data_IF_598904954780
#
_entry.id   IF_598904954780
#
_cell.length_a   1.000
_cell.length_b   1.000
_cell.length_c   1.000
_cell.angle_alpha   90.00
_cell.angle_beta   90.00
_cell.angle_gamma   90.00
#
_symmetry.space_group_name_H-M   'P 1'
#
loop_
_entity.id
_entity.type
_entity.pdbx_description
1 polymer ?
#
# COMPACT_ATOMS: atom_id res chain seq x y z
N UNK A 1 -25.35 -24.19 -1.47
CA UNK A 1 -26.44 -24.60 -1.02
C UNK A 1 -27.46 -25.82 -2.23
N UNK A 2 -27.43 -25.70 -3.20
CA UNK A 2 -28.51 -26.31 -3.62
C UNK A 2 -28.03 -26.76 -4.71
N UNK A 3 -26.84 -26.11 -5.29
CA UNK A 3 -26.29 -27.25 -6.35
C UNK A 3 -25.08 -27.77 -5.56
N UNK A 4 -24.82 -29.10 -6.91
CA UNK A 4 -24.00 -29.97 -6.78
C UNK A 4 -22.55 -29.58 -6.97
N UNK A 5 -21.36 -30.14 -6.71
CA UNK A 5 -19.87 -29.37 -7.21
C UNK A 5 -19.50 -30.12 -8.54
N UNK A 6 -20.50 -30.86 -9.10
CA UNK A 6 -19.94 -31.71 -10.29
C UNK A 6 -20.42 -30.28 -11.44
N UNK A 7 -21.20 -29.42 -11.04
CA UNK A 7 -21.69 -28.26 -12.05
C UNK A 7 -20.79 -27.18 -12.52
N UNK A 8 -19.28 -27.20 -11.43
CA UNK A 8 -18.19 -26.81 -11.49
C UNK A 8 -17.19 -27.28 -12.06
N UNK A 9 -15.86 -26.99 -12.52
CA UNK A 9 -14.83 -27.70 -12.90
C UNK A 9 -13.97 -26.32 -11.72
N UNK A 10 -13.22 -27.28 -10.82
CA UNK A 10 -12.52 -26.56 -9.55
C UNK A 10 -11.05 -25.83 -10.36
N UNK A 11 -11.01 -24.90 -10.59
CA UNK A 11 -9.46 -24.28 -11.07
C UNK A 11 -8.27 -24.28 -9.70
N UNK A 12 -7.00 -24.89 -9.55
CA UNK A 12 -6.28 -24.88 -8.93
C UNK A 12 -5.27 -24.03 -9.84
N UNK A 13 -4.61 -22.95 -9.18
CA UNK A 13 -3.42 -22.16 -9.46
C UNK A 13 -2.67 -21.88 -8.27
N UNK A 14 -1.22 -21.95 -8.73
CA UNK A 14 -0.24 -20.89 -7.81
C UNK A 14 0.46 -19.60 -8.48
N UNK A 15 0.74 -18.66 -7.58
CA UNK A 15 1.54 -17.64 -8.59
C UNK A 15 2.70 -17.41 -7.48
N UNK A 16 3.75 -16.87 -8.01
CA UNK A 16 4.59 -15.77 -7.22
C UNK A 16 4.74 -14.53 -8.46
N UNK A 17 4.44 -13.42 -6.94
CA UNK A 17 4.85 -11.98 -7.07
C UNK A 17 3.73 -11.85 -8.21
N UNK A 18 2.68 -12.48 -8.06
CA UNK A 18 1.55 -12.31 -9.33
C UNK A 18 1.28 -13.41 -10.54
N UNK A 19 2.88 -13.76 -10.73
CA UNK A 19 3.09 -14.12 -12.17
C UNK A 19 2.34 -16.06 -11.60
N UNK A 20 1.85 -16.42 -12.54
CA UNK A 20 1.43 -17.97 -12.78
C UNK A 20 2.84 -18.82 -12.90
N UNK A 21 2.32 -19.91 -12.34
CA UNK A 21 3.46 -20.85 -11.94
C UNK A 21 2.68 -22.19 -12.01
N UNK A 22 1.91 -22.54 -11.77
CA UNK A 22 1.27 -23.66 -12.28
C UNK A 22 -0.42 -23.59 -12.07
N UNK A 23 -1.16 -24.67 -12.36
CA UNK A 23 -2.34 -24.76 -13.03
C UNK A 23 -2.84 -26.11 -13.02
N UNK A 24 -4.18 -26.53 -12.48
CA UNK A 24 -4.50 -27.98 -12.60
C UNK A 24 -6.39 -27.77 -12.70
N UNK A 25 -7.02 -28.73 -13.27
CA UNK A 25 -8.28 -28.70 -13.09
C UNK A 25 -8.81 -29.42 -12.52
N UNK A 26 -9.38 -29.75 -11.54
CA UNK A 26 -10.04 -31.31 -11.03
C UNK A 26 -11.56 -31.21 -10.80
N UNK A 27 -12.18 -31.98 -10.35
CA UNK A 27 -14.08 -32.22 -10.52
C UNK A 27 -14.07 -33.05 -9.11
N UNK A 28 -15.27 -32.24 -8.41
CA UNK A 28 -15.81 -33.02 -7.05
C UNK A 28 -17.11 -33.19 -7.60
N UNK A 29 -17.59 -34.60 -7.04
CA UNK A 29 -18.91 -35.03 -7.34
C UNK A 29 -18.97 -35.12 -5.54
N UNK A 30 -19.58 -33.97 -5.22
CA UNK A 30 -20.03 -33.28 -3.30
C UNK A 30 -21.42 -32.87 -3.87
N UNK A 31 -22.33 -33.56 -3.57
CA UNK A 31 -24.09 -33.16 -3.62
C UNK A 31 -24.22 -32.12 -2.60
N UNK A 32 -25.46 -31.35 -2.47
CA UNK A 32 -25.63 -29.97 -1.66
C UNK A 32 -25.74 -30.51 -0.18
N UNK A 33 -25.11 -29.54 0.49
CA UNK A 33 -25.05 -29.98 1.87
C UNK A 33 -23.60 -30.90 2.57
N UNK A 34 -23.04 -31.58 1.46
CA UNK A 34 -21.99 -32.33 1.47
C UNK A 34 -20.31 -31.65 1.50
N UNK A 35 -19.62 -32.44 2.24
CA UNK A 35 -18.66 -31.73 2.30
C UNK A 35 -17.31 -33.08 1.58
N UNK A 36 -16.21 -32.23 1.00
CA UNK A 36 -15.73 -33.10 -0.08
C UNK A 36 -13.95 -32.74 0.72
N UNK A 37 -13.14 -33.60 0.62
CA UNK A 37 -11.79 -32.81 1.11
C UNK A 37 -10.95 -32.78 -0.03
N UNK A 38 -10.73 -32.24 -1.15
CA UNK A 38 -9.59 -32.35 -2.16
C UNK A 38 -7.88 -31.88 -2.07
N UNK A 39 -7.33 -32.31 -2.24
CA UNK A 39 -5.80 -32.07 -1.61
C UNK A 39 -5.49 -30.79 -2.66
N UNK A 40 -4.64 -29.95 -2.58
CA UNK A 40 -4.16 -28.90 -3.30
C UNK A 40 -3.11 -30.14 -4.26
N UNK A 41 -3.30 -29.75 -5.57
CA UNK A 41 -2.53 -31.03 -6.13
C UNK A 41 -0.77 -30.42 -6.14
N UNK A 42 -0.14 -29.69 -5.87
CA UNK A 42 1.04 -29.22 -6.11
C UNK A 42 1.41 -27.90 -4.45
N UNK A 43 2.53 -28.08 -4.39
CA UNK A 43 3.09 -27.49 -2.93
C UNK A 43 3.17 -26.12 -3.15
N UNK A 44 3.18 -25.12 -2.08
CA UNK A 44 2.90 -23.63 -2.32
C UNK A 44 4.87 -23.09 -2.63
N UNK A 45 4.42 -22.20 -3.88
CA UNK A 45 6.17 -21.82 -4.01
C UNK A 45 6.63 -21.18 -2.40
N UNK A 46 8.10 -21.45 -2.20
CA UNK A 46 8.96 -20.92 -1.06
C UNK A 46 9.32 -19.72 -1.52
N UNK A 47 8.95 -18.43 -2.66
CA UNK A 47 9.80 -17.78 -2.63
C UNK A 47 8.45 -16.19 -2.64
N UNK A 48 9.02 -14.90 -2.70
CA UNK A 48 8.46 -14.01 -2.51
C UNK A 48 6.66 -13.91 -2.62
N UNK A 49 5.87 -13.13 -2.28
CA UNK A 49 4.21 -13.27 -2.67
C UNK A 49 3.96 -14.49 -3.27
N UNK A 50 3.94 -16.03 -2.50
CA UNK A 50 3.24 -17.26 -2.69
C UNK A 50 1.91 -17.02 -2.86
N UNK A 51 1.10 -17.10 -3.65
CA UNK A 51 -0.21 -17.40 -3.79
C UNK A 51 -0.86 -18.67 -4.09
N UNK A 52 -1.95 -19.69 -3.92
CA UNK A 52 -2.30 -20.77 -4.04
C UNK A 52 -3.85 -20.17 -4.10
N UNK A 53 -4.43 -20.50 -5.18
CA UNK A 53 -6.28 -19.83 -5.71
C UNK A 53 -6.97 -21.06 -5.72
N UNK A 54 -7.76 -21.52 -5.72
CA UNK A 54 -8.76 -22.38 -6.14
C UNK A 54 -9.89 -21.60 -6.71
N UNK A 55 -10.37 -21.42 -7.93
CA UNK A 55 -11.65 -20.72 -8.52
C UNK A 55 -12.74 -22.04 -8.75
N UNK A 56 -14.06 -21.77 -8.56
CA UNK A 56 -15.31 -23.04 -8.94
C UNK A 56 -15.44 -22.02 -10.19
N UNK A 57 -15.56 -22.75 -11.55
CA UNK A 57 -15.93 -21.88 -12.61
C UNK A 57 -16.57 -23.20 -13.28
N UNK A 58 -18.32 -22.62 -13.73
CA UNK A 58 -19.11 -23.02 -14.50
C UNK A 58 -19.05 -23.77 -15.87
N UNK A 59 -19.34 -24.76 -15.42
CA UNK A 59 -18.84 -26.12 -16.82
C UNK A 59 -20.05 -25.84 -17.68
N UNK A 60 -21.64 -25.66 -17.66
CA UNK A 60 -22.41 -25.86 -18.54
C UNK A 60 -22.94 -24.07 -18.41
N UNK A 61 -23.29 -23.33 -19.46
CA UNK A 61 -24.43 -22.56 -19.38
C UNK A 61 -25.93 -22.49 -18.95
N UNK A 62 -26.13 -21.58 -18.03
CA UNK A 62 -27.60 -21.40 -17.66
C UNK A 62 -28.39 -20.37 -17.49
N UNK A 63 -29.38 -20.04 -17.61
CA UNK A 63 -29.97 -18.68 -17.88
C UNK A 63 -29.91 -17.83 -17.03
N UNK A 64 -29.10 -16.70 -17.47
CA UNK A 64 -28.12 -15.72 -16.73
C UNK A 64 -26.92 -15.96 -16.62
N UNK A 65 -25.99 -17.19 -16.44
CA UNK A 65 -25.11 -17.46 -15.97
C UNK A 65 -24.33 -18.52 -17.40
N UNK A 66 -23.25 -17.70 -18.05
CA UNK A 66 -22.86 -17.97 -19.21
C UNK A 66 -21.31 -19.09 -18.55
N UNK A 67 -21.07 -19.99 -19.36
CA UNK A 67 -19.59 -20.93 -19.46
C UNK A 67 -18.57 -20.14 -19.06
N UNK A 68 -18.13 -21.04 -18.04
CA UNK A 68 -16.78 -20.34 -17.55
C UNK A 68 -16.64 -18.76 -16.27
N UNK A 69 -18.01 -18.85 -16.37
CA UNK A 69 -18.12 -17.90 -14.84
C UNK A 69 -17.68 -17.98 -14.15
N UNK A 70 -17.09 -17.76 -12.97
CA UNK A 70 -16.14 -17.44 -12.07
C UNK A 70 -17.52 -17.70 -10.71
N UNK A 71 -18.04 -18.41 -10.21
CA UNK A 71 -18.81 -18.61 -8.87
C UNK A 71 -18.63 -18.20 -7.92
N UNK A 72 -17.45 -18.80 -7.88
CA UNK A 72 -16.11 -18.51 -5.95
C UNK A 72 -15.27 -18.70 -6.67
N UNK A 73 -14.55 -18.31 -5.42
CA UNK A 73 -13.43 -18.40 -5.33
C UNK A 73 -12.40 -18.56 -3.94
N UNK A 74 -11.39 -18.98 -3.67
CA UNK A 74 -10.69 -18.94 -2.53
C UNK A 74 -9.09 -18.79 -2.59
N UNK A 75 -8.63 -18.23 -1.53
CA UNK A 75 -7.01 -17.81 -1.88
C UNK A 75 -6.30 -18.30 -0.49
N UNK A 76 -4.97 -18.45 0.14
CA UNK A 76 -4.56 -18.31 0.73
C UNK A 76 -3.05 -18.39 0.41
N UNK A 77 -2.02 -16.80 0.94
CA UNK A 77 -0.98 -16.73 0.49
C UNK A 77 -0.06 -16.41 1.81
N UNK A 78 1.08 -16.45 1.16
CA UNK A 78 2.23 -16.12 2.06
C UNK A 78 3.49 -15.45 1.60
N UNK A 79 4.04 -13.94 1.92
CA UNK A 79 5.07 -13.70 1.98
C UNK A 79 6.27 -13.58 2.44
N UNK A 80 7.36 -14.59 1.37
CA UNK A 80 8.34 -15.09 1.87
C UNK A 80 9.62 -13.77 1.56
N UNK A 81 10.18 -13.42 2.78
CA UNK A 81 11.32 -12.42 2.84
C UNK A 81 12.06 -12.23 1.97
N UNK A 82 12.53 -11.62 0.95
CA UNK A 82 13.29 -11.26 -0.10
C UNK A 82 15.17 -11.16 1.09
N UNK A 83 15.82 -12.25 0.46
CA UNK A 83 17.61 -11.50 0.64
C UNK A 83 17.87 -10.36 1.02
N UNK A 84 18.42 -9.83 1.49
CA UNK A 84 18.80 -8.61 1.12
C UNK A 84 20.04 -8.39 1.03
N UNK A 85 20.93 -7.90 -0.20
CA UNK A 85 22.05 -7.63 -0.29
C UNK A 85 22.75 -6.95 0.47
N UNK A 86 23.68 -6.98 1.08
CA UNK A 86 24.86 -6.18 1.86
C UNK A 86 25.15 -5.02 0.52
N UNK A 87 24.93 -4.25 0.87
CA UNK A 87 25.95 -3.09 0.05
C UNK A 87 26.54 -1.97 1.50
N UNK A 88 27.50 -1.72 1.14
CA UNK A 88 28.33 -0.23 1.97
C UNK A 88 27.37 0.88 2.21
N UNK A 89 27.41 1.13 3.35
CA UNK A 89 27.04 2.03 4.07
C UNK A 89 26.45 3.35 3.36
N UNK A 90 26.11 4.14 2.58
CA UNK A 90 25.86 5.45 2.14
C UNK A 90 26.06 6.61 3.09
N UNK A 91 26.75 7.51 2.41
CA UNK A 91 27.40 8.30 3.34
C UNK A 91 26.60 9.83 3.77
N UNK A 92 26.89 9.69 5.20
CA UNK A 92 25.91 10.32 6.20
C UNK A 92 26.82 11.84 6.26
N UNK A 93 25.57 13.38 5.39
CA UNK A 93 26.27 14.69 5.61
C UNK A 93 25.21 15.17 6.41
N UNK A 94 25.79 16.04 7.53
CA UNK A 94 25.55 17.04 8.22
C UNK A 94 25.66 18.13 7.97
N UNK A 95 24.41 18.97 7.83
CA UNK A 95 24.83 20.67 7.86
C UNK A 95 23.87 21.23 8.96
N UNK A 96 24.16 22.49 9.29
CA UNK A 96 23.07 22.83 10.39
C UNK A 96 21.72 23.44 9.66
N UNK A 97 21.01 23.08 8.61
CA UNK A 97 19.77 23.56 8.19
C UNK A 97 19.31 22.18 7.66
N UNK A 98 20.29 20.88 7.58
CA UNK A 98 19.58 19.73 7.04
C UNK A 98 20.43 18.49 7.17
N UNK A 99 20.03 17.31 7.10
CA UNK A 99 20.93 15.79 7.04
C UNK A 99 20.79 15.34 5.67
N UNK A 100 21.44 15.13 5.33
CA UNK A 100 21.95 14.20 3.67
C UNK A 100 22.23 13.23 3.95
N UNK A 101 21.69 12.21 3.50
CA UNK A 101 22.42 10.78 3.26
C UNK A 101 22.38 10.54 1.22
N UNK A 102 23.63 9.97 1.35
CA UNK A 102 23.72 10.05 -0.62
C UNK A 102 24.56 8.43 -0.25
N UNK A 103 24.05 8.06 -1.42
CA UNK A 103 24.86 6.52 -2.22
C UNK A 103 25.02 6.98 -3.93
N UNK A 104 25.12 5.70 -4.69
CA UNK A 104 25.68 5.68 -5.66
C UNK A 104 24.27 6.08 -6.55
N UNK A 105 23.79 6.81 -7.30
CA UNK A 105 22.50 7.50 -7.75
C UNK A 105 21.47 7.99 -7.22
N UNK A 106 22.06 7.93 -5.61
CA UNK A 106 20.42 8.42 -5.18
C UNK A 106 21.21 9.55 -4.05
N UNK A 107 19.69 10.33 -3.80
CA UNK A 107 20.09 11.21 -2.42
C UNK A 107 18.61 11.23 -1.84
N UNK A 108 19.01 10.98 -0.21
CA UNK A 108 17.98 11.91 0.66
C UNK A 108 18.37 12.86 1.43
N UNK A 109 17.23 14.03 1.06
CA UNK A 109 17.39 15.33 2.03
C UNK A 109 16.71 15.47 3.33
N UNK A 110 16.64 15.42 4.60
CA UNK A 110 16.17 15.84 5.65
C UNK A 110 16.44 17.33 6.11
N UNK A 111 15.41 18.06 5.88
CA UNK A 111 15.24 19.83 6.92
C UNK A 111 14.84 19.62 8.33
N UNK A 112 15.94 20.30 9.08
CA UNK A 112 15.40 20.51 10.63
C UNK A 112 14.35 21.60 10.43
N UNK A 113 13.35 21.22 11.05
CA UNK A 113 11.95 21.36 11.47
C UNK A 113 10.83 20.60 10.33
N UNK A 114 11.40 20.14 9.77
CA UNK A 114 10.11 19.04 8.53
C UNK A 114 10.60 18.24 8.54
N UNK A 115 11.76 17.27 8.57
CA UNK A 115 11.33 16.00 8.37
C UNK A 115 12.09 15.62 6.71
N UNK A 116 11.60 14.93 6.22
CA UNK A 116 11.85 14.25 4.65
C UNK A 116 11.64 15.02 3.82
N UNK A 117 11.96 15.78 2.87
CA UNK A 117 12.24 17.04 2.12
C UNK A 117 12.77 16.64 0.59
N UNK A 118 13.19 15.45 0.42
CA UNK A 118 13.92 15.51 -0.93
C UNK A 118 14.11 13.85 -0.93
N UNK A 119 13.51 13.21 -2.34
CA UNK A 119 14.25 11.95 -2.68
C UNK A 119 14.41 11.75 -4.03
N UNK A 120 16.00 12.01 -4.33
CA UNK A 120 16.12 11.87 -5.77
C UNK A 120 16.92 10.76 -6.21
N UNK A 121 16.88 10.56 -7.43
CA UNK A 121 17.05 8.99 -8.04
C UNK A 121 17.89 9.59 -9.25
N UNK A 122 18.97 9.52 -9.48
CA UNK A 122 19.73 9.80 -10.75
C UNK A 122 19.86 11.19 -11.11
N UNK A 123 19.61 12.63 -10.44
CA UNK A 123 19.02 13.25 -10.18
C UNK A 123 17.79 14.02 -10.23
N UNK A 124 17.09 12.99 -10.28
CA UNK A 124 15.58 13.45 -10.90
C UNK A 124 14.99 13.26 -9.11
N UNK A 125 14.19 14.44 -8.82
CA UNK A 125 13.73 14.34 -7.61
C UNK A 125 12.27 13.74 -7.68
N UNK A 126 11.75 13.10 -7.10
CA UNK A 126 10.79 12.06 -6.74
C UNK A 126 9.24 13.01 -5.87
N UNK A 127 9.78 14.05 -5.01
CA UNK A 127 8.72 14.47 -4.24
C UNK A 127 8.62 15.62 -4.58
N UNK A 128 7.43 16.15 -4.44
CA UNK A 128 6.76 17.84 -4.38
C UNK A 128 6.80 18.57 -3.29
N UNK A 129 6.45 18.37 -2.45
CA UNK A 129 6.90 18.62 -1.03
C UNK A 129 7.20 17.72 0.06
N UNK A 130 7.55 18.28 1.13
CA UNK A 130 7.52 17.18 2.44
C UNK A 130 7.33 16.25 2.86
N UNK A 131 7.13 15.08 3.00
CA UNK A 131 6.68 13.75 3.88
C UNK A 131 6.66 13.98 4.76
N UNK A 132 5.41 13.57 5.49
CA UNK A 132 4.36 14.14 6.71
C UNK A 132 3.50 12.85 7.40
N UNK A 133 3.85 12.70 8.32
CA UNK A 133 2.80 11.96 9.41
C UNK A 133 1.20 12.07 8.55
N UNK A 134 0.48 11.21 8.57
CA UNK A 134 -0.71 11.20 8.29
C UNK A 134 -1.81 10.64 9.36
N UNK A 135 -2.98 10.97 9.65
CA UNK A 135 -3.86 10.82 10.97
C UNK A 135 -5.37 10.60 10.27
N UNK A 136 -4.97 10.82 8.92
CA UNK A 136 -6.82 11.06 8.38
C UNK A 136 -6.92 10.25 7.22
N UNK A 137 -8.25 10.01 7.04
CA UNK A 137 -8.37 9.81 5.57
C UNK A 137 -9.86 10.79 5.27
N UNK A 138 -10.57 10.54 4.63
CA UNK A 138 -11.78 10.98 3.77
C UNK A 138 -12.76 10.51 4.88
N UNK A 139 -14.00 10.74 5.63
CA UNK A 139 -14.52 10.17 6.21
C UNK A 139 -15.68 9.12 4.94
N UNK A 140 -16.19 8.23 5.38
CA UNK A 140 -17.20 7.84 5.03
C UNK A 140 -18.68 7.74 5.23
N UNK A 141 -19.64 7.41 4.73
CA UNK A 141 -21.04 7.75 4.94
C UNK A 141 -21.13 7.24 6.43
N UNK A 142 -20.51 5.63 6.92
CA UNK A 142 -21.02 5.07 7.89
C UNK A 142 -20.22 5.93 9.06
N UNK A 143 -19.43 6.72 9.17
CA UNK A 143 -18.22 7.41 9.82
C UNK A 143 -19.10 8.73 10.20
N UNK A 144 -19.43 9.21 8.81
CA UNK A 144 -20.65 10.43 9.32
C UNK A 144 -21.84 10.13 9.98
N UNK A 145 -22.27 8.88 9.74
CA UNK A 145 -23.42 8.69 10.47
C UNK A 145 -23.23 8.34 11.95
N UNK A 146 -21.85 7.69 12.31
CA UNK A 146 -21.67 7.77 13.70
C UNK A 146 -21.00 9.24 14.23
N UNK A 147 -21.26 9.95 13.38
CA UNK A 147 -20.65 11.61 14.23
C UNK A 147 -18.65 11.77 14.49
N UNK A 148 -17.79 10.88 13.35
CA UNK A 148 -16.78 10.12 13.74
C UNK A 148 -16.18 11.63 13.21
N UNK A 149 -16.64 12.43 11.93
CA UNK A 149 -15.78 13.90 11.55
C UNK A 149 -15.65 14.73 12.82
N UNK A 150 -16.44 14.81 13.54
CA UNK A 150 -16.61 15.89 15.01
C UNK A 150 -16.30 15.35 15.84
N UNK A 151 -15.61 13.82 15.92
CA UNK A 151 -15.34 13.07 17.51
C UNK A 151 -13.72 13.63 16.56
N UNK A 152 -13.44 13.30 15.91
CA UNK A 152 -11.95 12.63 15.34
C UNK A 152 -11.18 14.13 14.79
N UNK A 153 -11.70 15.02 14.87
CA UNK A 153 -11.57 16.10 13.80
C UNK A 153 -10.20 17.28 14.35
N UNK A 154 -9.74 16.43 15.39
CA UNK A 154 -7.94 17.04 15.40
C UNK A 154 -7.29 16.61 14.41
N UNK A 155 -7.01 14.79 14.40
CA UNK A 155 -6.51 14.36 13.56
C UNK A 155 -6.70 14.18 12.04
N UNK A 156 -7.63 15.63 11.39
CA UNK A 156 -7.83 15.75 10.31
C UNK A 156 -6.33 17.23 10.00
N UNK A 157 -6.06 17.51 10.63
CA UNK A 157 -4.63 18.51 10.63
C UNK A 157 -3.84 18.47 11.64
N UNK A 158 -3.70 17.09 12.61
CA UNK A 158 -2.57 17.07 13.31
C UNK A 158 -1.43 16.66 12.28
N UNK A 159 -1.43 15.91 11.39
CA UNK A 159 -0.41 15.26 10.42
C UNK A 159 0.51 17.01 10.15
N UNK A 160 -0.78 17.52 9.17
CA UNK A 160 -0.41 19.30 8.77
C UNK A 160 0.34 20.00 9.74
N UNK A 161 0.16 19.84 10.40
CA UNK A 161 0.55 21.17 11.66
C UNK A 161 1.82 20.24 12.76
N UNK A 162 2.25 18.49 12.52
CA UNK A 162 3.29 18.57 13.07
C UNK A 162 4.69 19.49 12.59
N UNK A 163 5.16 19.33 13.75
CA UNK A 163 6.71 19.89 13.22
C UNK A 163 7.53 18.61 14.05
N UNK A 164 8.70 18.71 13.11
CA UNK A 164 10.03 17.72 13.34
C UNK A 164 10.87 18.86 14.21
N UNK A 165 10.71 18.47 15.69
CA UNK A 165 11.45 19.29 16.17
C UNK A 165 12.95 18.78 16.83
N UNK A 166 13.17 17.85 16.25
CA UNK A 166 14.25 17.49 16.43
C UNK A 166 14.95 15.89 15.64
N UNK A 167 16.01 16.23 14.94
CA UNK A 167 16.14 15.51 13.70
C UNK A 167 17.96 15.50 14.32
N UNK A 168 18.19 13.90 14.28
CA UNK A 168 19.00 13.56 14.72
C UNK A 168 19.77 11.83 13.36
N UNK A 169 20.63 11.79 13.11
CA UNK A 169 21.55 10.88 12.30
C UNK A 169 22.92 10.11 13.02
N UNK A 170 22.53 8.82 12.63
CA UNK A 170 23.88 7.97 12.87
C UNK A 170 24.28 6.85 11.69
N UNK A 171 25.94 7.07 11.72
CA UNK A 171 26.16 5.63 10.73
C UNK A 171 26.37 4.60 11.17
N UNK A 172 24.96 3.37 11.24
CA UNK A 172 25.65 2.04 11.99
C UNK A 172 25.26 1.20 11.17
N UNK A 173 26.42 -0.02 11.08
CA UNK A 173 26.50 -1.04 10.40
C UNK A 173 26.42 -0.66 8.71
N UNK A 174 25.39 -1.38 7.94
CA UNK A 174 25.50 -1.00 6.37
C UNK A 174 24.03 0.00 6.14
N UNK A 175 23.72 0.93 7.28
CA UNK A 175 22.87 1.76 7.62
C UNK A 175 23.21 3.22 7.61
N UNK A 176 22.24 4.41 6.98
CA UNK A 176 22.64 5.73 7.69
C UNK A 176 21.03 5.73 8.72
N UNK A 177 21.28 5.66 9.83
CA UNK A 177 19.70 5.63 10.33
C UNK A 177 19.68 7.13 10.42
N UNK A 178 18.24 8.12 9.98
CA UNK A 178 17.87 9.19 10.53
C UNK A 178 16.55 9.36 11.38
N UNK A 179 16.11 9.81 12.50
CA UNK A 179 15.39 9.86 13.49
C UNK A 179 14.67 11.54 13.49
N UNK A 180 13.25 11.26 13.17
CA UNK A 180 12.77 12.32 12.99
C UNK A 180 11.70 12.31 14.02
N UNK A 181 11.72 13.38 15.09
CA UNK A 181 10.85 13.31 16.57
C UNK A 181 9.85 14.57 16.21
N UNK A 182 8.58 13.79 15.66
CA UNK A 182 7.60 14.78 15.16
C UNK A 182 7.00 15.56 16.49
N UNK A 183 5.95 16.50 16.88
CA UNK A 183 5.63 17.19 17.59
C UNK A 183 4.29 17.88 17.03
N UNK A 184 2.81 16.90 17.77
CA UNK A 184 1.67 17.58 16.85
C UNK A 184 1.42 18.73 17.97
N UNK A 185 -0.29 18.92 17.23
CA UNK A 185 -0.55 20.25 17.82
C UNK A 185 -0.84 19.92 19.58
N UNK A 186 -1.16 18.89 19.68
CA UNK A 186 -1.55 18.85 20.85
C UNK A 186 -0.47 18.65 22.32
N UNK A 187 0.77 18.25 21.81
CA UNK A 187 1.98 18.15 22.06
C UNK A 187 2.61 16.90 22.42
N UNK A 188 2.22 15.59 21.96
CA UNK A 188 2.27 14.40 21.71
C UNK A 188 3.39 14.43 20.88
N UNK A 189 4.11 13.11 20.96
CA UNK A 189 5.21 13.12 20.09
C UNK A 189 5.37 12.05 19.13
N UNK A 190 5.75 11.79 17.94
CA UNK A 190 5.86 10.81 17.19
C UNK A 190 7.10 10.51 16.61
N UNK A 191 8.13 9.43 16.77
CA UNK A 191 9.62 9.34 16.42
C UNK A 191 8.87 8.70 15.15
N UNK A 192 9.78 8.96 14.10
CA UNK A 192 9.95 8.24 12.80
C UNK A 192 11.50 7.83 12.53
N UNK A 193 11.95 6.39 12.69
CA UNK A 193 12.98 6.23 11.87
C UNK A 193 13.28 5.99 10.20
N UNK A 194 14.28 6.51 9.76
CA UNK A 194 14.49 6.37 7.99
C UNK A 194 15.45 5.28 8.38
N UNK A 195 16.27 4.05 8.05
CA UNK A 195 17.32 3.45 7.96
C UNK A 195 17.58 3.30 6.36
N UNK A 196 18.24 4.17 5.99
CA UNK A 196 18.73 3.89 4.71
C UNK A 196 20.15 2.91 4.20
N UNK A 197 19.65 1.96 3.70
CA UNK A 197 20.96 1.12 2.94
C UNK A 197 21.51 1.97 1.57
N UNK A 198 22.81 1.44 1.58
CA UNK A 198 23.65 1.21 0.54
C UNK A 198 23.04 1.53 -0.80
N UNK A 199 21.96 0.66 -1.03
CA UNK A 199 21.07 0.66 -2.36
C UNK A 199 20.14 1.54 -2.39
N UNK A 200 20.18 2.66 -1.21
CA UNK A 200 18.80 3.80 -1.41
C UNK A 200 17.72 3.02 -1.03
N UNK A 201 17.47 2.07 -0.34
CA UNK A 201 16.35 1.73 0.01
C UNK A 201 16.30 2.47 1.42
N UNK A 202 14.78 3.04 2.01
CA UNK A 202 14.84 3.22 2.84
C UNK A 202 13.40 2.54 3.86
N UNK A 203 13.91 1.53 5.12
CA UNK A 203 13.27 1.18 6.04
C UNK A 203 12.63 2.08 6.64
N UNK A 204 11.39 2.87 6.70
CA UNK A 204 10.70 3.88 7.70
C UNK A 204 9.60 2.78 8.69
N UNK A 205 9.94 3.22 9.97
CA UNK A 205 9.31 2.98 11.16
C UNK A 205 8.87 3.63 12.08
N UNK A 206 7.35 3.41 12.30
CA UNK A 206 6.93 4.60 13.04
C UNK A 206 5.95 3.62 14.61
N UNK A 207 6.53 4.80 15.20
CA UNK A 207 5.61 4.32 16.46
C UNK A 207 5.09 4.94 17.45
N UNK A 208 3.11 5.02 17.31
CA UNK A 208 2.79 5.60 18.04
C UNK A 208 2.67 5.18 19.40
N UNK A 209 2.75 6.34 20.00
CA UNK A 209 2.93 6.01 22.09
C UNK A 209 1.86 7.35 22.66
N UNK A 210 1.06 7.45 21.71
CA UNK A 210 0.08 8.62 22.48
C UNK A 210 -1.38 7.44 23.13
N UNK A 211 -1.99 8.43 23.76
CA UNK A 211 -2.76 7.97 24.74
C UNK A 211 -4.08 7.33 24.17
N UNK A 212 -4.50 8.09 22.67
CA UNK A 212 -5.67 7.88 22.12
C UNK A 212 -5.35 6.73 20.62
N UNK A 213 -5.72 5.86 20.98
CA UNK A 213 -5.63 4.88 20.47
C UNK A 213 -6.43 4.14 19.05
N UNK A 214 -7.60 5.09 18.86
CA UNK A 214 -8.65 5.36 17.88
C UNK A 214 -8.25 6.69 16.93
N UNK A 215 -7.51 5.98 16.04
CA UNK A 215 -7.11 6.86 14.67
C UNK A 215 -7.55 6.49 13.35
N UNK A 216 -8.27 7.66 12.79
CA UNK A 216 -8.93 7.50 11.46
C UNK A 216 -8.03 6.76 10.40
N UNK A 217 -6.52 6.90 11.00
CA UNK A 217 -5.65 6.58 9.59
C UNK A 217 -4.38 6.42 10.32
N UNK A 218 -3.20 5.92 10.19
CA UNK A 218 -2.32 6.22 10.58
C UNK A 218 -1.29 5.71 9.87
N UNK A 219 -0.52 6.78 9.16
CA UNK A 219 0.63 6.40 8.23
C UNK A 219 1.55 7.66 7.78
N UNK A 220 2.08 7.60 6.48
CA UNK A 220 3.04 8.87 6.11
C UNK A 220 2.33 9.36 4.55
N UNK A 221 1.90 10.93 4.55
CA UNK A 221 1.71 10.86 3.12
C UNK A 221 3.18 11.45 2.12
N UNK A 222 3.25 11.01 1.16
CA UNK A 222 4.22 11.23 0.07
C UNK A 222 3.97 12.33 -1.30
N UNK A 223 3.76 13.23 -1.12
CA UNK A 223 3.70 14.30 -1.65
C UNK A 223 4.67 14.47 -3.00
N UNK A 224 4.24 13.29 -4.04
CA UNK A 224 4.58 12.89 -5.22
C UNK A 224 4.93 13.45 -6.51
N UNK A 225 5.47 13.31 -7.01
CA UNK A 225 5.51 14.42 -8.61
C UNK A 225 4.17 13.38 -9.45
N UNK A 226 3.53 14.92 -9.98
CA UNK A 226 2.52 14.53 -10.85
C UNK A 226 3.02 14.03 -11.94
N UNK A 227 4.03 13.68 -12.26
CA UNK A 227 4.37 12.89 -13.65
C UNK A 227 4.21 11.47 -13.53
N UNK A 228 4.37 11.17 -11.81
CA UNK A 228 4.14 9.73 -11.11
C UNK A 228 2.71 8.93 -11.31
N UNK A 229 2.03 8.67 -12.35
CA UNK A 229 0.67 8.36 -12.63
C UNK A 229 0.28 7.02 -12.83
N UNK A 230 1.10 5.97 -13.06
CA UNK A 230 1.17 4.67 -13.14
C UNK A 230 1.24 3.45 -11.67
N UNK A 231 0.61 3.21 -10.87
CA UNK A 231 0.81 2.44 -10.10
C UNK A 231 0.69 0.93 -10.76
N UNK A 232 1.86 0.09 -10.05
CA UNK A 232 2.04 -1.06 -10.01
C UNK A 232 1.49 -1.66 -8.97
N UNK A 233 0.95 -2.58 -8.22
CA UNK A 233 0.73 -3.65 -6.82
C UNK A 233 0.62 -5.26 -6.87
N UNK A 234 1.68 -5.63 -5.72
CA UNK A 234 1.25 -6.57 -5.10
C UNK A 234 -0.11 -6.69 -3.95
N UNK A 235 -1.03 -6.91 -3.60
CA UNK A 235 -2.62 -6.83 -2.92
C UNK A 235 -3.54 -7.51 -3.27
N UNK A 236 -4.53 -6.86 -2.57
CA UNK A 236 -5.91 -7.25 -2.97
C UNK A 236 -6.29 -6.51 -3.92
N UNK A 237 -6.83 -6.61 -5.01
CA UNK A 237 -7.50 -5.98 -6.31
C UNK A 237 -8.47 -6.83 -7.01
N UNK A 238 -8.92 -6.53 -8.06
CA UNK A 238 -7.97 -5.33 -8.48
C UNK A 238 -8.40 -3.98 -8.42
N UNK A 239 -9.43 -3.93 -7.87
CA UNK A 239 -10.85 -2.78 -7.38
C UNK A 239 -10.16 -2.26 -6.08
N UNK A 240 -10.60 -0.88 -5.74
CA UNK A 240 -10.61 -0.81 -4.23
C UNK A 240 -10.90 -1.67 -3.40
N UNK A 241 -10.51 -1.72 -2.05
CA UNK A 241 -10.57 -2.71 -0.98
C UNK A 241 -10.73 -1.73 0.13
N UNK A 242 -11.63 -1.57 1.25
CA UNK A 242 -11.54 -0.86 2.52
C UNK A 242 -11.80 -2.13 3.20
N UNK A 243 -11.27 -1.69 4.63
CA UNK A 243 -11.39 -3.06 5.71
C UNK A 243 -12.73 -3.68 5.44
N UNK A 244 -13.54 -3.07 4.96
CA UNK A 244 -15.17 -3.54 5.28
C UNK A 244 -15.64 -4.68 3.54
N UNK A 245 -14.81 -4.18 2.70
CA UNK A 245 -14.88 -4.75 1.79
C UNK A 245 -13.61 -5.68 0.65
N UNK A 246 -12.58 -6.22 1.45
CA UNK A 246 -11.34 -7.12 1.35
C UNK A 246 -12.57 -8.28 1.18
N UNK A 247 -13.19 -9.23 1.57
CA UNK A 247 -13.75 -10.13 0.68
C UNK A 247 -13.80 -10.20 -0.85
N UNK A 248 -14.18 -9.45 -1.72
CA UNK A 248 -14.50 -9.14 -2.81
C UNK A 248 -13.05 -9.12 -3.97
N UNK A 249 -11.71 -8.38 -2.83
CA UNK A 249 -10.61 -9.11 -3.42
C UNK A 249 -9.96 -10.37 -3.19
N UNK A 250 -9.05 -10.20 -4.54
CA UNK A 250 -7.97 -11.30 -4.83
C UNK A 250 -6.87 -10.77 -4.80
N UNK A 251 -6.05 -11.70 -3.68
CA UNK A 251 -4.45 -11.53 -3.91
C UNK A 251 -3.65 -11.67 -5.33
N UNK A 252 -3.31 -10.70 -5.66
CA UNK A 252 -2.74 -10.81 -7.17
C UNK A 252 -1.22 -9.31 -7.35
N UNK A 253 -0.87 -9.56 -8.50
CA UNK A 253 -0.61 -8.21 -9.09
C UNK A 253 -1.09 -7.48 -10.35
N UNK A 254 -1.45 -6.35 -10.05
CA UNK A 254 -2.37 -5.59 -10.31
C UNK A 254 -1.73 -3.94 -10.78
N UNK A 255 -2.04 -3.55 -12.16
CA UNK A 255 -1.80 -2.28 -11.87
C UNK A 255 -3.29 -1.23 -12.44
N UNK A 256 -3.07 0.57 -12.06
CA UNK A 256 -3.69 0.85 -12.53
C UNK A 256 -3.16 2.52 -12.80
N UNK A 257 -3.54 3.28 -13.70
CA UNK A 257 -3.29 4.95 -14.10
C UNK A 257 -3.94 5.70 -12.76
N UNK A 258 -4.14 6.68 -12.49
CA UNK A 258 -3.97 6.99 -10.42
C UNK A 258 -5.26 8.01 -11.24
N UNK A 259 -5.46 8.77 -12.59
CA UNK A 259 -6.40 9.72 -12.78
C UNK A 259 -7.64 8.69 -13.48
N UNK A 260 -7.37 7.58 -13.97
CA UNK A 260 -8.64 6.85 -14.56
C UNK A 260 -9.21 6.04 -13.41
N UNK A 261 -8.45 5.50 -12.63
CA UNK A 261 -8.93 4.55 -11.25
C UNK A 261 -9.77 5.59 -10.17
N UNK A 262 -9.27 6.89 -10.23
CA UNK A 262 -10.18 8.02 -9.34
C UNK A 262 -11.13 8.51 -9.99
N UNK A 263 -11.45 8.43 -11.45
CA UNK A 263 -12.67 8.64 -12.29
C UNK A 263 -13.40 7.56 -12.21
N UNK A 264 -13.13 6.95 -12.14
CA UNK A 264 -14.24 5.36 -12.23
C UNK A 264 -14.78 5.11 -10.74
N UNK A 265 -14.18 5.17 -9.74
CA UNK A 265 -14.24 4.98 -8.41
C UNK A 265 -15.00 5.94 -7.65
N UNK A 266 -14.75 7.17 -8.14
CA UNK A 266 -15.14 8.61 -7.11
C UNK A 266 -16.59 8.83 -7.20
N UNK A 267 -16.72 8.71 -5.90
CA UNK A 267 -18.60 8.15 -5.52
C UNK A 267 -19.39 9.53 -5.92
N UNK A 268 -20.72 9.14 -5.58
CA UNK A 268 -21.36 10.20 -5.90
C UNK A 268 -21.17 11.08 -4.89
N UNK A 269 -21.27 10.54 -3.69
CA UNK A 269 -21.15 11.44 -2.36
C UNK A 269 -19.34 11.53 -1.99
N UNK A 270 -19.02 12.40 -2.23
CA UNK A 270 -17.19 12.89 -1.14
C UNK A 270 -16.89 12.16 -0.30
N UNK A 271 -16.58 10.84 -0.22
CA UNK A 271 -16.00 10.04 0.99
C UNK A 271 -14.39 9.15 0.28
N UNK A 272 -14.12 8.50 1.52
CA UNK A 272 -13.15 7.85 1.10
C UNK A 272 -13.06 7.01 -0.50
N UNK A 273 -11.67 7.00 -0.99
CA UNK A 273 -11.79 6.16 -2.13
C UNK A 273 -10.61 6.06 -2.74
N UNK A 274 -10.32 5.05 -3.43
CA UNK A 274 -9.03 4.45 -4.13
C UNK A 274 -8.43 3.53 -3.31
N UNK A 275 -8.35 3.30 -2.04
CA UNK A 275 -7.39 2.46 -0.78
C UNK A 275 -7.17 1.15 -1.37
N UNK A 276 -6.85 0.67 -1.41
CA UNK A 276 -6.13 -0.84 -1.45
C UNK A 276 -5.26 -1.57 -0.54
N UNK A 277 -5.70 -2.57 0.47
CA UNK A 277 -5.58 -3.11 1.55
C UNK A 277 -4.78 -4.44 1.56
N UNK A 278 -4.01 -4.96 2.39
CA UNK A 278 -3.36 -5.87 1.98
C UNK A 278 -2.22 -5.74 1.00
N UNK A 279 -1.74 -4.85 0.38
CA UNK A 279 -0.62 -4.55 -0.27
C UNK A 279 0.83 -4.62 0.47
N UNK A 280 1.65 -5.74 -0.46
CA UNK A 280 2.76 -6.37 -0.57
C UNK A 280 4.24 -5.15 -1.05
N UNK A 281 3.44 -4.68 -1.83
CA UNK A 281 4.55 -3.67 -2.39
C UNK A 281 3.74 -2.68 -3.82
N UNK A 282 3.89 -2.07 -3.97
CA UNK A 282 3.45 -0.93 -4.47
C UNK A 282 4.80 0.05 -5.58
N UNK A 283 4.50 -0.16 -6.46
CA UNK A 283 5.65 0.94 -7.63
C UNK A 283 4.79 1.96 -8.41
N UNK A 284 4.90 3.53 -8.23
CA UNK A 284 4.78 4.60 -8.86
C UNK A 284 5.90 4.44 -10.03
N UNK A 285 5.33 5.11 -11.15
CA UNK A 285 6.07 5.05 -12.10
C UNK A 285 5.28 6.22 -13.61
N UNK A 286 6.47 7.01 -14.09
CA UNK A 286 5.61 7.53 -14.75
C UNK A 286 6.31 8.24 -16.37
N UNK A 287 5.53 8.64 -17.11
CA UNK A 287 5.53 8.68 -18.60
C UNK A 287 7.20 9.91 -18.35
N UNK A 288 8.06 9.54 -19.25
CA UNK A 288 9.09 10.67 -19.33
C UNK A 288 10.08 10.88 -18.45
N UNK A 289 10.17 10.08 -17.13
CA UNK A 289 10.52 9.94 -16.20
C UNK A 289 11.90 9.26 -16.03
N UNK A 290 11.76 7.79 -16.83
CA UNK A 290 12.34 6.34 -16.84
C UNK A 290 12.60 6.44 -15.10
N UNK A 291 12.12 6.63 -14.85
CA UNK A 291 12.70 6.32 -13.05
C UNK A 291 11.09 6.21 -12.52
N UNK A 292 10.97 5.32 -11.25
CA UNK A 292 9.87 5.14 -10.42
C UNK A 292 10.21 5.05 -8.70
N UNK A 293 9.55 4.92 -8.02
CA UNK A 293 9.68 4.91 -6.96
C UNK A 293 8.62 3.78 -6.33
N UNK A 294 9.20 2.65 -5.19
CA UNK A 294 8.67 1.54 -4.91
C UNK A 294 8.33 1.58 -3.32
N UNK A 295 7.45 1.30 -3.20
CA UNK A 295 6.83 0.57 -1.37
C UNK A 295 6.59 -0.57 -1.62
N UNK A 296 7.00 -0.86 -0.26
CA UNK A 296 6.83 -2.76 0.33
C UNK A 296 6.46 -2.50 1.97
N UNK A 297 5.95 -3.60 2.49
CA UNK A 297 5.05 -3.46 3.96
C UNK A 297 4.41 -4.91 3.86
N UNK A 298 4.01 -5.53 5.15
CA UNK A 298 3.32 -6.34 5.56
C UNK A 298 1.99 -6.24 5.19
N UNK A 299 1.32 -6.03 4.31
CA UNK A 299 -0.35 -6.12 4.09
C UNK A 299 -0.81 -4.80 4.42
N UNK A 300 -0.02 -3.79 3.88
CA UNK A 300 -0.32 -1.94 4.59
C UNK A 300 -1.21 -1.95 3.54
N UNK A 301 -1.68 -0.50 3.54
CA UNK A 301 -3.03 -0.29 3.40
C UNK A 301 -2.20 1.02 2.40
N UNK A 302 -2.72 1.21 0.87
CA UNK A 302 -2.03 1.85 0.05
C UNK A 302 -2.68 2.77 -0.67
N UNK A 303 -2.63 3.98 -0.77
CA UNK A 303 -3.38 4.75 -1.64
C UNK A 303 -2.55 5.70 -2.27
N UNK A 304 -2.98 5.56 -4.06
CA UNK A 304 -2.52 6.97 -4.88
C UNK A 304 -3.57 7.86 -5.24
N UNK A 305 -3.68 8.65 -4.68
CA UNK A 305 -5.00 9.84 -5.00
C UNK A 305 -4.18 11.08 -5.93
N UNK A 306 -4.65 11.77 -6.84
CA UNK A 306 -4.59 12.91 -7.17
C UNK A 306 -4.74 14.12 -6.66
N UNK A 307 -5.47 13.86 -6.17
CA UNK A 307 -5.50 14.93 -4.78
C UNK A 307 -6.46 14.42 -3.51
N UNK A 308 -5.84 15.40 -2.31
CA UNK A 308 -6.38 15.11 -1.17
C UNK A 308 -7.74 15.26 -1.00
N UNK A 309 -8.16 13.73 -0.19
CA UNK A 309 -9.77 13.93 0.64
C UNK A 309 -10.28 15.29 0.87
N UNK A 310 -9.48 16.43 1.55
CA UNK A 310 -9.20 17.51 1.90
C UNK A 310 -9.45 18.68 1.63
N UNK A 311 -9.49 18.80 0.17
CA UNK A 311 -9.68 19.19 -0.47
C UNK A 311 -11.06 18.85 -2.12
N UNK A 312 -12.08 19.01 -1.24
CA UNK A 312 -13.13 19.44 -2.11
C UNK A 312 -13.32 21.11 -2.12
N UNK A 313 -12.21 21.59 -1.73
CA UNK A 313 -12.29 23.31 -1.77
C UNK A 313 -10.47 23.51 -2.52
N UNK A 314 -10.74 22.90 -4.03
CA UNK A 314 -9.70 24.29 -4.78
C UNK A 314 -8.18 24.13 -4.30
N UNK A 315 -7.35 22.49 -4.76
CA UNK A 315 -6.39 23.19 -5.14
C UNK A 315 -5.67 21.42 -5.65
N UNK A 316 -5.37 21.58 -7.05
CA UNK A 316 -4.55 20.25 -7.45
C UNK A 316 -3.44 19.93 -6.70
N UNK A 317 -3.14 19.29 -5.70
CA UNK A 317 -1.99 18.66 -5.11
C UNK A 317 -1.76 17.42 -4.90
N UNK A 318 -0.97 16.47 -5.29
CA UNK A 318 -1.04 14.95 -5.66
C UNK A 318 -0.38 14.53 -4.56
N UNK A 319 -0.80 13.32 -3.80
CA UNK A 319 -0.46 13.20 -2.72
C UNK A 319 -0.48 11.03 -2.71
N UNK A 320 0.51 10.55 -2.35
CA UNK A 320 0.18 9.15 -2.39
C UNK A 320 0.76 8.89 -0.78
N UNK A 321 -0.51 8.04 0.05
CA UNK A 321 -0.48 7.72 1.19
C UNK A 321 -0.12 6.33 1.26
N UNK A 322 0.51 6.06 2.38
CA UNK A 322 1.41 4.79 2.77
C UNK A 322 0.88 4.52 4.15
N UNK A 323 0.19 3.59 4.70
CA UNK A 323 -0.37 3.07 5.93
C UNK A 323 -0.28 1.71 6.23
#
# INVERSE_FOLDING_TARGET
LFTDLNAYDLVFASSVNGKPERRAVLRADCKPGGTEHIPFPFALPEAGLACMTVTAVQRAAKPGIPTGYEAAFGQVWHNYAAARLTVAAPELVEMDCNIGVKGDGFEYIFGRGKGLVSIRYNGVQLLDDTVRPNFWRAPTNNDEGCAEPFAFAFWKTAGLYARCDNLTAEAKDEFVIVRANYTLPDGQTLPIDFAIDGAGRCDITMTWQGEKTELPEFGLLFPMRRELTKVSYLGLGPRETTADRTAGGKMGAWSYNVRQDFAQNSPVYPQECGSRTGVYSAALTGSGLNIGIGFAGDGMTFSALPYLSLIHISEPTRHSLIS
#
